data_IF_871891575998
#
_entry.id   IF_871891575998
#
_cell.length_a   1.000
_cell.length_b   1.000
_cell.length_c   1.000
_cell.angle_alpha   90.00
_cell.angle_beta   90.00
_cell.angle_gamma   90.00
#
_symmetry.space_group_name_H-M   'P 1'
#
loop_
_entity.id
_entity.type
_entity.pdbx_description
1 polymer ?
#
# COMPACT_ATOMS: atom_id res chain seq x y z
N UNK A 1 -83.69 53.55 15.98
CA UNK A 1 -82.54 52.29 16.16
C UNK A 1 -82.11 51.34 15.66
N UNK A 2 -83.20 50.44 14.76
CA UNK A 2 -82.80 49.35 14.32
C UNK A 2 -81.59 49.85 12.56
N UNK A 3 -82.08 50.86 12.43
CA UNK A 3 -80.90 51.42 10.82
C UNK A 3 -79.64 51.41 11.28
N UNK A 4 -79.65 52.17 12.74
CA UNK A 4 -77.88 52.82 13.10
C UNK A 4 -76.86 51.38 13.36
N UNK A 5 -77.83 50.39 14.16
CA UNK A 5 -77.12 49.35 14.65
C UNK A 5 -77.01 47.83 13.11
N UNK A 6 -77.66 48.11 12.35
CA UNK A 6 -77.20 47.12 10.94
C UNK A 6 -76.15 48.31 10.40
N UNK A 7 -76.12 49.37 10.61
CA UNK A 7 -74.67 49.91 9.57
C UNK A 7 -73.66 49.60 9.96
N UNK A 8 -73.71 49.95 11.59
CA UNK A 8 -72.40 49.44 12.54
C UNK A 8 -72.10 47.74 12.32
N UNK A 9 -73.14 46.74 12.27
CA UNK A 9 -72.80 45.16 12.69
C UNK A 9 -72.20 44.91 11.02
N UNK A 10 -72.91 46.16 9.68
CA UNK A 10 -72.16 45.51 8.33
C UNK A 10 -70.97 46.29 8.61
N UNK A 11 -70.56 47.24 9.34
CA UNK A 11 -69.00 47.70 9.22
C UNK A 11 -68.09 46.90 9.56
N UNK A 12 -68.53 46.18 11.06
CA UNK A 12 -67.67 45.38 11.90
C UNK A 12 -67.47 43.93 11.28
N UNK A 13 -68.70 43.84 10.66
CA UNK A 13 -68.76 42.52 9.75
C UNK A 13 -67.38 42.42 8.59
N UNK A 14 -67.59 43.92 7.58
CA UNK A 14 -66.80 43.73 6.70
C UNK A 14 -65.08 44.42 7.13
N UNK A 15 -64.70 44.93 8.14
CA UNK A 15 -63.65 45.68 8.84
C UNK A 15 -63.01 43.39 9.38
N UNK A 16 -63.58 42.70 10.17
CA UNK A 16 -63.70 41.50 10.33
C UNK A 16 -63.27 40.76 8.81
N UNK A 17 -63.80 40.36 8.42
CA UNK A 17 -63.90 39.52 6.88
C UNK A 17 -62.46 40.24 5.94
N UNK A 18 -62.36 41.47 6.05
CA UNK A 18 -61.39 42.22 5.29
C UNK A 18 -59.56 41.50 6.34
N UNK A 19 -59.83 41.41 7.44
CA UNK A 19 -58.83 41.32 8.57
C UNK A 19 -58.62 39.69 8.44
N UNK A 20 -59.51 38.76 8.41
CA UNK A 20 -59.63 37.35 8.17
C UNK A 20 -58.34 36.83 6.90
N UNK A 21 -59.21 37.85 5.68
CA UNK A 21 -58.74 37.34 4.59
C UNK A 21 -56.78 38.00 4.31
N UNK A 22 -56.64 39.38 5.10
CA UNK A 22 -54.90 39.39 5.77
C UNK A 22 -54.60 38.30 5.89
N UNK A 23 -55.03 37.38 6.95
CA UNK A 23 -54.73 36.44 7.40
C UNK A 23 -54.55 35.95 7.14
N UNK A 24 -55.13 35.25 6.21
CA UNK A 24 -54.96 33.55 4.71
C UNK A 24 -53.78 34.67 3.89
N UNK A 25 -54.14 35.66 3.45
CA UNK A 25 -52.91 36.32 2.83
C UNK A 25 -51.43 36.18 3.65
N UNK A 26 -51.26 36.52 5.11
CA UNK A 26 -50.21 36.21 5.79
C UNK A 26 -49.86 34.92 5.80
N UNK A 27 -51.02 33.59 6.33
CA UNK A 27 -50.34 32.25 6.06
C UNK A 27 -49.97 31.64 4.68
N UNK A 28 -50.37 32.00 3.52
CA UNK A 28 -49.61 31.74 2.36
C UNK A 28 -48.32 32.02 2.04
N UNK A 29 -47.76 33.47 2.55
CA UNK A 29 -46.95 34.00 2.31
C UNK A 29 -45.52 33.33 3.22
N UNK A 30 -46.30 33.11 4.36
CA UNK A 30 -45.52 31.80 5.32
C UNK A 30 -45.08 30.29 4.80
N UNK A 31 -46.54 29.94 4.08
CA UNK A 31 -46.15 28.69 3.14
C UNK A 31 -44.98 28.43 2.47
N UNK A 32 -45.06 29.77 1.56
CA UNK A 32 -44.17 30.19 0.13
C UNK A 32 -42.67 30.35 0.64
N UNK A 33 -42.61 31.36 1.86
CA UNK A 33 -41.25 31.08 1.65
C UNK A 33 -40.46 29.92 2.49
N UNK A 34 -41.80 28.80 3.12
CA UNK A 34 -41.26 27.37 3.87
C UNK A 34 -40.65 26.92 2.69
N UNK A 35 -41.63 26.92 1.53
CA UNK A 35 -41.13 26.03 0.29
C UNK A 35 -40.06 26.74 -0.43
N UNK A 36 -39.81 27.91 -0.89
CA UNK A 36 -38.67 28.69 -1.18
C UNK A 36 -37.59 27.82 -0.51
N UNK A 37 -37.32 27.99 0.77
CA UNK A 37 -36.46 27.04 1.24
C UNK A 37 -35.97 25.54 1.13
N UNK A 38 -37.38 24.92 0.86
CA UNK A 38 -37.13 23.40 0.93
C UNK A 38 -36.65 23.58 -0.61
N UNK A 39 -37.57 23.99 -1.98
CA UNK A 39 -36.86 24.03 -3.54
C UNK A 39 -35.26 24.61 -3.43
N UNK A 40 -34.68 25.71 -3.18
CA UNK A 40 -33.19 26.08 -2.92
C UNK A 40 -32.43 25.17 -2.30
N UNK A 41 -32.64 24.71 -1.16
CA UNK A 41 -31.77 23.47 -0.53
C UNK A 41 -32.17 21.97 -2.16
N UNK A 42 -33.01 21.86 -2.37
CA UNK A 42 -32.77 20.62 -3.48
C UNK A 42 -32.52 21.35 -3.91
N UNK A 43 -32.20 22.25 -4.83
CA UNK A 43 -31.50 22.92 -5.80
C UNK A 43 -30.01 23.19 -5.62
N UNK A 44 -29.27 23.24 -4.47
CA UNK A 44 -28.21 23.51 -4.23
C UNK A 44 -27.45 21.66 -4.17
N UNK A 45 -28.55 20.86 -3.34
CA UNK A 45 -28.06 19.62 -3.47
C UNK A 45 -28.13 18.86 -4.67
N UNK A 46 -28.84 19.00 -5.53
CA UNK A 46 -28.64 18.79 -7.23
C UNK A 46 -27.29 19.48 -7.58
N UNK A 47 -27.36 20.58 -7.72
CA UNK A 47 -25.78 20.78 -8.06
C UNK A 47 -24.27 20.46 -7.68
N UNK A 48 -24.52 20.56 -6.27
CA UNK A 48 -23.81 19.24 -5.89
C UNK A 48 -23.57 18.29 -6.14
N UNK A 49 -24.42 17.36 -6.49
CA UNK A 49 -24.90 15.97 -6.42
C UNK A 49 -24.25 15.97 -8.15
N UNK A 50 -24.22 16.74 -8.82
CA UNK A 50 -23.97 17.17 -10.61
C UNK A 50 -22.46 17.24 -10.09
N UNK A 51 -22.04 17.73 -9.49
CA UNK A 51 -20.62 18.64 -9.62
C UNK A 51 -19.86 17.14 -8.80
N UNK A 52 -20.28 16.32 -8.11
CA UNK A 52 -19.67 15.38 -6.63
C UNK A 52 -19.98 13.86 -8.70
N UNK A 53 -20.79 14.02 -9.29
CA UNK A 53 -21.37 13.15 -10.58
C UNK A 53 -20.18 13.29 -11.51
N UNK A 54 -19.72 14.29 -11.78
CA UNK A 54 -18.81 14.85 -13.32
C UNK A 54 -17.32 14.04 -12.36
N UNK A 55 -16.87 14.80 -11.48
CA UNK A 55 -15.69 14.66 -10.95
C UNK A 55 -15.29 13.26 -10.97
N UNK A 56 -16.18 11.98 -10.14
CA UNK A 56 -16.29 10.83 -9.40
C UNK A 56 -15.95 10.10 -11.21
N UNK A 57 -17.15 10.75 -11.96
CA UNK A 57 -17.08 10.23 -13.27
C UNK A 57 -15.41 10.06 -14.26
N UNK A 58 -15.22 11.43 -13.92
CA UNK A 58 -14.16 11.61 -15.00
C UNK A 58 -12.94 11.17 -14.30
N UNK A 59 -12.34 10.90 -12.80
CA UNK A 59 -11.68 10.46 -11.97
C UNK A 59 -11.24 8.33 -12.36
N UNK A 60 -12.46 8.10 -12.13
CA UNK A 60 -13.49 6.69 -12.36
C UNK A 60 -12.63 6.18 -13.98
N UNK A 61 -12.77 7.18 -15.05
CA UNK A 61 -12.80 6.88 -16.30
C UNK A 61 -10.86 6.80 -16.47
N UNK A 62 -10.70 8.17 -16.36
CA UNK A 62 -8.89 8.39 -15.83
C UNK A 62 -8.15 7.20 -15.07
N UNK A 63 -8.34 6.82 -14.15
CA UNK A 63 -7.87 5.72 -13.59
C UNK A 63 -8.15 4.17 -14.24
N UNK A 64 -9.28 3.82 -15.07
CA UNK A 64 -9.45 3.28 -15.71
C UNK A 64 -8.32 3.18 -16.75
N UNK A 65 -7.92 4.26 -17.75
CA UNK A 65 -7.29 4.07 -18.71
C UNK A 65 -5.99 3.79 -18.10
N UNK A 66 -5.09 4.75 -16.83
CA UNK A 66 -4.01 4.40 -16.66
C UNK A 66 -4.03 2.94 -15.94
N UNK A 67 -4.71 2.78 -15.32
CA UNK A 67 -4.84 0.78 -14.67
C UNK A 67 -4.67 0.03 -16.17
N UNK A 68 -5.32 0.28 -17.21
CA UNK A 68 -4.69 -0.67 -18.53
C UNK A 68 -3.83 -0.87 -18.93
N UNK A 69 -2.88 0.45 -18.70
CA UNK A 69 -1.41 0.98 -19.46
C UNK A 69 -0.36 -0.27 -18.43
N UNK A 70 -1.15 0.42 -16.90
CA UNK A 70 0.19 0.17 -15.94
C UNK A 70 -0.11 -2.20 -15.93
N UNK A 71 -1.27 -2.22 -16.07
CA UNK A 71 -1.21 -3.88 -16.26
C UNK A 71 -0.57 -4.52 -17.21
N UNK A 72 0.02 -3.40 -18.68
CA UNK A 72 0.25 -4.14 -19.33
C UNK A 72 1.97 -4.00 -19.51
N UNK A 73 2.29 -2.56 -18.68
CA UNK A 73 3.27 -2.32 -18.68
C UNK A 73 4.23 -3.57 -17.70
N UNK A 74 3.11 -4.02 -16.33
CA UNK A 74 3.86 -4.83 -15.55
C UNK A 74 4.15 -6.23 -15.98
N UNK A 75 2.96 -6.79 -17.23
CA UNK A 75 3.34 -7.96 -18.03
C UNK A 75 4.71 -7.72 -18.73
N UNK A 76 5.16 -6.26 -19.39
CA UNK A 76 6.41 -6.16 -19.89
C UNK A 76 7.42 -6.62 -18.96
N UNK A 77 7.57 -5.75 -17.76
CA UNK A 77 8.67 -5.74 -16.58
C UNK A 77 8.66 -7.04 -16.14
N UNK A 78 7.86 -8.05 -16.39
CA UNK A 78 7.92 -9.39 -15.63
C UNK A 78 8.46 -10.14 -16.84
N UNK A 79 8.30 -9.82 -18.37
CA UNK A 79 9.13 -10.52 -19.16
C UNK A 79 10.46 -9.91 -19.05
N UNK A 80 10.76 -8.62 -18.88
CA UNK A 80 12.22 -8.28 -18.70
C UNK A 80 12.91 -9.20 -17.64
N UNK A 81 12.47 -9.00 -16.59
CA UNK A 81 12.93 -9.94 -15.18
C UNK A 81 13.39 -11.07 -15.67
N UNK A 82 12.75 -11.45 -16.25
CA UNK A 82 12.71 -13.73 -16.75
C UNK A 82 13.94 -13.35 -17.94
N UNK A 83 13.69 -12.06 -18.98
CA UNK A 83 14.95 -12.36 -20.02
C UNK A 83 16.23 -11.81 -19.52
N UNK A 84 16.26 -11.22 -18.49
CA UNK A 84 17.60 -10.91 -17.62
C UNK A 84 18.00 -11.95 -17.07
N UNK A 85 17.40 -12.93 -15.90
CA UNK A 85 17.32 -13.61 -15.83
C UNK A 85 17.93 -15.37 -16.42
N UNK A 86 16.98 -15.18 -17.68
CA UNK A 86 17.80 -16.23 -18.85
C UNK A 86 19.25 -15.96 -19.01
N UNK A 87 19.85 -14.72 -19.45
CA UNK A 87 20.66 -14.12 -19.86
C UNK A 87 22.03 -14.45 -18.74
N UNK A 88 21.72 -14.21 -17.37
CA UNK A 88 22.54 -14.42 -16.17
C UNK A 88 22.55 -15.97 -15.78
N UNK A 89 21.69 -17.04 -16.16
CA UNK A 89 21.86 -18.27 -16.24
C UNK A 89 23.22 -18.87 -17.89
N UNK A 90 22.85 -17.86 -18.49
CA UNK A 90 23.29 -18.38 -19.97
C UNK A 90 24.95 -18.49 -19.70
N UNK A 91 25.46 -16.76 -18.96
CA UNK A 91 26.11 -16.41 -18.79
C UNK A 91 26.93 -17.74 -17.51
N UNK A 92 26.41 -17.64 -16.43
CA UNK A 92 26.96 -18.44 -15.31
C UNK A 92 27.39 -20.10 -15.81
N UNK A 93 26.54 -20.42 -17.28
CA UNK A 93 26.71 -21.96 -17.69
C UNK A 93 28.06 -21.44 -18.46
N UNK A 94 28.22 -20.29 -19.39
CA UNK A 94 29.14 -20.70 -20.24
C UNK A 94 30.34 -20.28 -19.39
N UNK A 95 30.78 -19.38 -18.52
CA UNK A 95 31.85 -19.49 -17.33
C UNK A 95 31.98 -20.86 -16.90
N UNK A 96 30.93 -21.57 -16.44
CA UNK A 96 31.29 -22.88 -16.08
C UNK A 96 31.84 -23.76 -17.15
N UNK A 97 31.16 -23.57 -18.06
CA UNK A 97 32.15 -24.56 -19.81
C UNK A 97 33.13 -24.27 -19.59
N UNK A 98 33.62 -22.75 -19.54
CA UNK A 98 35.12 -21.86 -19.92
C UNK A 98 35.98 -22.44 -18.98
N UNK A 99 35.68 -22.70 -17.52
CA UNK A 99 36.40 -23.13 -16.12
C UNK A 99 36.69 -24.81 -16.84
N UNK A 100 35.33 -25.40 -16.91
CA UNK A 100 35.99 -26.48 -17.42
C UNK A 100 36.69 -26.91 -18.44
N UNK A 101 36.70 -26.27 -19.17
CA UNK A 101 37.90 -25.96 -20.88
C UNK A 101 38.94 -25.58 -20.20
N UNK A 102 39.56 -24.48 -20.12
CA UNK A 102 40.73 -24.11 -19.19
C UNK A 102 41.38 -24.66 -18.21
N UNK A 103 40.37 -25.44 -17.37
CA UNK A 103 41.13 -26.64 -16.33
C UNK A 103 41.08 -27.98 -16.53
N UNK A 104 40.99 -28.26 -17.96
CA UNK A 104 40.98 -29.65 -17.84
C UNK A 104 41.97 -30.44 -17.80
N UNK A 105 43.50 -30.22 -18.27
CA UNK A 105 44.64 -30.38 -18.85
C UNK A 105 45.40 -30.70 -17.23
N UNK A 106 44.89 -29.26 -16.14
CA UNK A 106 45.13 -29.52 -15.29
C UNK A 106 44.87 -30.38 -14.29
N UNK A 107 43.45 -30.41 -14.62
CA UNK A 107 42.31 -31.52 -13.71
C UNK A 107 43.31 -32.86 -14.25
N UNK A 108 43.21 -33.66 -15.64
CA UNK A 108 43.72 -34.69 -15.92
C UNK A 108 45.59 -34.75 -15.38
N UNK A 109 46.18 -34.40 -15.09
CA UNK A 109 47.54 -34.33 -14.91
C UNK A 109 47.10 -34.06 -13.31
N UNK A 110 46.42 -33.65 -12.72
CA UNK A 110 46.05 -34.63 -11.30
C UNK A 110 45.56 -36.24 -11.50
N UNK A 111 44.39 -36.25 -11.85
CA UNK A 111 44.23 -37.92 -12.29
C UNK A 111 45.33 -38.70 -12.44
N UNK A 112 46.30 -38.14 -13.61
CA UNK A 112 47.78 -39.08 -13.55
C UNK A 112 48.75 -39.30 -12.82
N UNK A 113 48.75 -37.71 -12.12
CA UNK A 113 49.69 -38.10 -10.91
C UNK A 113 49.35 -38.90 -9.72
N UNK A 114 47.53 -38.60 -9.05
CA UNK A 114 47.30 -39.40 -9.00
C UNK A 114 47.70 -40.98 -8.78
N UNK A 115 47.07 -41.88 -10.35
CA UNK A 115 47.45 -42.32 -10.81
C UNK A 115 48.62 -43.07 -10.43
N UNK A 116 50.08 -42.63 -10.67
CA UNK A 116 51.59 -42.81 -10.62
C UNK A 116 51.92 -42.81 -9.01
N UNK A 117 51.04 -42.28 -8.04
CA UNK A 117 51.08 -42.22 -6.58
C UNK A 117 50.83 -43.91 -6.24
N UNK A 118 49.42 -44.18 -6.13
CA UNK A 118 48.87 -45.00 -6.57
C UNK A 118 49.64 -46.46 -6.99
N UNK A 119 49.70 -46.53 -8.23
CA UNK A 119 51.47 -47.33 -8.54
C UNK A 119 52.49 -47.65 -8.17
N UNK A 120 53.13 -46.31 -7.71
CA UNK A 120 54.38 -45.94 -6.47
C UNK A 120 54.08 -47.04 -5.44
N UNK A 121 53.33 -46.68 -4.81
CA UNK A 121 52.86 -47.28 -3.63
C UNK A 121 52.51 -49.25 -3.94
N UNK A 122 51.70 -49.39 -4.82
CA UNK A 122 51.81 -50.94 -5.40
C UNK A 122 53.13 -51.59 -5.69
N UNK A 123 53.95 -50.32 -6.50
CA UNK A 123 55.45 -51.44 -6.31
C UNK A 123 55.90 -51.17 -5.67
N UNK A 124 56.01 -50.87 -4.55
CA UNK A 124 56.89 -50.45 -2.55
C UNK A 124 56.47 -51.48 -2.13
N UNK A 125 55.24 -52.00 -2.28
CA UNK A 125 54.32 -52.74 -0.97
C UNK A 125 54.26 -51.65 -0.37
N UNK A 126 53.87 -50.58 -0.19
CA UNK A 126 53.73 -50.02 0.70
C UNK A 126 52.51 -49.97 1.01
N UNK A 127 51.50 -49.63 2.78
CA UNK A 127 50.46 -49.87 2.56
C UNK A 127 49.53 -48.60 2.33
N UNK A 128 48.20 -48.96 2.08
CA UNK A 128 47.64 -47.68 1.26
C UNK A 128 46.90 -46.81 2.38
N UNK A 129 47.19 -47.38 3.39
CA UNK A 129 46.84 -45.85 4.42
C UNK A 129 47.65 -45.20 4.64
N UNK A 130 49.24 -45.08 4.29
CA UNK A 130 50.20 -44.54 4.44
C UNK A 130 50.25 -43.37 3.32
N UNK A 131 49.01 -43.76 1.92
CA UNK A 131 49.02 -42.87 0.86
C UNK A 131 47.19 -41.29 1.56
N UNK A 132 47.43 -41.33 2.97
CA UNK A 132 46.62 -40.79 3.49
C UNK A 132 46.65 -39.32 3.64
N UNK A 133 46.35 -38.43 3.81
CA UNK A 133 46.42 -36.72 4.14
C UNK A 133 46.78 -36.97 5.80
N UNK A 134 46.00 -37.30 6.36
CA UNK A 134 46.27 -37.29 7.91
C UNK A 134 47.88 -38.16 7.84
N UNK A 135 47.86 -38.99 7.63
CA UNK A 135 49.31 -39.71 8.17
C UNK A 135 50.52 -38.71 7.29
N UNK A 136 50.43 -38.23 6.12
CA UNK A 136 51.59 -37.01 6.27
C UNK A 136 51.51 -35.86 6.99
N UNK A 137 50.71 -35.47 7.57
CA UNK A 137 50.19 -34.73 8.37
C UNK A 137 50.76 -35.23 10.14
N UNK A 138 50.96 -36.46 10.23
CA UNK A 138 51.23 -36.81 11.59
C UNK A 138 52.27 -37.46 11.45
N UNK A 139 53.49 -37.97 10.81
CA UNK A 139 54.66 -39.00 10.47
C UNK A 139 55.49 -37.79 9.64
N UNK A 140 54.94 -36.94 8.93
CA UNK A 140 55.72 -36.00 7.70
C UNK A 140 55.06 -34.71 7.58
N UNK A 141 55.01 -33.87 8.76
CA UNK A 141 54.25 -32.95 8.56
C UNK A 141 55.28 -32.10 7.97
N UNK A 142 54.86 -31.12 6.52
CA UNK A 142 55.53 -30.32 5.59
C UNK A 142 55.15 -28.91 5.75
N UNK A 143 53.87 -28.40 6.54
CA UNK A 143 53.54 -26.74 5.94
C UNK A 143 52.53 -26.84 7.20
N UNK A 144 52.21 -25.18 7.47
CA UNK A 144 51.89 -24.80 8.54
C UNK A 144 50.02 -25.32 9.33
N UNK A 145 49.56 -25.92 7.71
CA UNK A 145 48.22 -26.65 8.20
C UNK A 145 47.97 -27.97 9.00
N UNK A 146 49.61 -28.56 8.68
CA UNK A 146 49.74 -30.17 8.73
C UNK A 146 50.62 -30.44 10.17
N UNK A 147 51.33 -28.85 10.91
CA UNK A 147 51.72 -28.75 12.01
C UNK A 147 50.32 -28.22 12.94
N UNK A 148 49.58 -27.62 12.39
CA UNK A 148 48.60 -27.40 13.10
C UNK A 148 47.46 -29.24 13.42
N UNK A 149 47.32 -29.59 12.64
CA UNK A 149 47.03 -31.24 13.14
C UNK A 149 47.65 -31.89 13.24
N UNK A 150 48.66 -32.07 13.80
CA UNK A 150 49.52 -32.47 14.15
C UNK A 150 49.53 -31.89 15.46
N UNK A 151 49.48 -31.11 16.29
CA UNK A 151 49.34 -30.76 17.75
C UNK A 151 48.20 -30.47 17.76
N UNK A 152 47.20 -30.29 17.29
CA UNK A 152 45.62 -30.84 17.29
C UNK A 152 45.62 -32.10 17.95
N UNK A 153 46.16 -33.06 17.22
CA UNK A 153 45.83 -34.45 17.79
C UNK A 153 46.72 -34.83 19.03
N UNK A 154 48.54 -34.13 18.94
CA UNK A 154 49.10 -34.07 20.07
C UNK A 154 48.21 -33.71 21.66
N UNK A 155 47.36 -32.35 21.42
CA UNK A 155 46.23 -31.75 22.56
C UNK A 155 45.40 -33.06 22.88
N UNK A 156 44.78 -33.82 21.90
CA UNK A 156 43.60 -34.51 22.25
C UNK A 156 44.48 -35.70 22.82
N UNK A 157 45.41 -36.20 22.32
CA UNK A 157 45.98 -37.49 22.73
C UNK A 157 46.57 -37.70 24.31
N UNK A 158 47.43 -36.66 24.61
CA UNK A 158 47.82 -36.38 25.65
C UNK A 158 47.23 -34.63 26.20
N UNK A 159 46.46 -34.21 26.25
CA UNK A 159 45.38 -33.22 26.87
C UNK A 159 44.08 -33.56 27.24
N UNK A 160 43.28 -33.55 26.02
CA UNK A 160 41.75 -33.71 26.43
C UNK A 160 41.31 -35.24 26.67
N UNK A 161 42.05 -36.80 26.36
CA UNK A 161 41.99 -37.98 26.81
C UNK A 161 42.07 -38.29 28.26
N UNK A 162 43.53 -37.78 28.48
CA UNK A 162 44.27 -38.10 30.03
C UNK A 162 42.86 -37.37 30.56
N UNK A 163 42.18 -36.31 30.62
CA UNK A 163 41.58 -35.62 31.50
C UNK A 163 40.01 -35.90 31.08
N UNK A 164 39.91 -36.44 30.31
CA UNK A 164 38.57 -36.74 30.10
C UNK A 164 37.97 -38.15 30.77
N UNK A 165 39.29 -38.89 31.28
CA UNK A 165 39.59 -40.42 31.22
C UNK A 165 39.56 -39.80 32.77
N UNK A 166 40.23 -38.67 33.42
CA UNK A 166 40.61 -38.59 34.80
C UNK A 166 39.26 -38.05 35.47
N UNK A 167 38.68 -37.04 34.77
CA UNK A 167 36.88 -36.69 34.70
C UNK A 167 35.87 -37.76 35.11
N UNK A 168 36.16 -38.99 35.16
CA UNK A 168 35.24 -39.97 34.96
C UNK A 168 35.39 -41.27 36.55
N UNK A 169 36.84 -41.10 36.75
CA UNK A 169 36.87 -41.13 38.10
C UNK A 169 36.08 -40.80 39.40
N UNK A 170 35.19 -41.58 39.95
CA UNK A 170 34.73 -41.35 41.17
C UNK A 170 35.54 -40.77 42.62
N UNK A 171 36.42 -40.88 42.61
CA UNK A 171 37.05 -40.53 43.94
C UNK A 171 38.91 -40.25 43.10
N UNK A 172 38.92 -38.91 42.61
CA UNK A 172 39.95 -38.61 41.96
C UNK A 172 40.68 -38.02 43.40
N UNK A 173 41.72 -38.50 42.90
CA UNK A 173 43.27 -38.33 43.57
C UNK A 173 44.33 -38.07 42.70
N UNK A 174 44.90 -37.47 43.43
CA UNK A 174 46.38 -37.07 42.02
C UNK A 174 47.27 -37.93 42.04
N UNK A 175 47.32 -39.10 42.44
CA UNK A 175 47.91 -40.54 42.04
C UNK A 175 47.21 -40.81 40.22
N UNK A 176 45.89 -40.75 40.40
CA UNK A 176 45.32 -41.15 39.37
C UNK A 176 45.76 -40.68 38.02
N UNK A 177 45.81 -39.32 38.22
CA UNK A 177 46.23 -38.20 36.87
C UNK A 177 47.25 -39.02 36.62
N UNK A 178 49.02 -39.21 37.43
CA UNK A 178 49.83 -39.35 37.05
C UNK A 178 49.63 -40.60 36.54
N UNK A 179 48.59 -41.80 36.93
CA UNK A 179 49.08 -43.19 36.39
C UNK A 179 47.98 -43.04 34.84
N UNK A 180 47.06 -42.22 34.66
CA UNK A 180 46.65 -42.14 32.97
C UNK A 180 47.45 -41.22 32.43
N UNK A 181 48.17 -40.70 32.56
CA UNK A 181 48.95 -39.68 31.86
C UNK A 181 50.36 -40.87 31.73
N UNK A 182 50.95 -41.41 32.30
CA UNK A 182 51.78 -42.37 32.21
C UNK A 182 51.07 -43.75 31.20
N UNK A 183 50.04 -44.27 31.38
CA UNK A 183 49.49 -44.95 30.42
C UNK A 183 49.34 -44.80 29.24
N UNK A 184 48.79 -43.52 29.29
CA UNK A 184 48.38 -42.57 27.73
C UNK A 184 50.03 -42.76 26.93
N UNK A 185 50.74 -41.96 27.75
CA UNK A 185 52.33 -41.65 27.10
C UNK A 185 52.59 -43.16 25.99
N UNK A 186 52.47 -44.62 27.13
CA UNK A 186 53.07 -45.86 26.61
C UNK A 186 51.98 -46.01 25.90
N UNK A 187 50.67 -45.84 25.46
CA UNK A 187 49.71 -46.31 24.77
C UNK A 187 50.47 -45.58 23.21
N UNK A 188 50.16 -44.06 23.33
CA UNK A 188 50.06 -43.24 22.16
C UNK A 188 51.28 -43.02 21.77
N UNK A 189 52.83 -42.53 22.88
CA UNK A 189 53.37 -42.37 22.25
C UNK A 189 54.33 -43.75 21.75
N UNK A 190 54.15 -44.81 22.49
CA UNK A 190 54.33 -46.00 21.77
C UNK A 190 53.70 -46.55 20.35
N UNK A 191 52.90 -46.50 20.24
CA UNK A 191 51.91 -46.50 19.08
C UNK A 191 52.47 -46.01 18.34
N UNK A 192 52.26 -44.89 18.39
CA UNK A 192 53.20 -43.52 17.29
C UNK A 192 54.65 -44.32 16.82
N UNK A 193 55.62 -44.33 18.07
CA UNK A 193 57.12 -44.71 17.48
C UNK A 193 57.32 -46.03 16.65
N UNK A 194 56.23 -47.41 17.17
CA UNK A 194 55.70 -48.37 16.65
C UNK A 194 55.26 -48.28 15.15
N UNK A 195 54.54 -47.40 14.93
CA UNK A 195 54.36 -47.04 13.20
C UNK A 195 55.09 -46.13 12.94
N UNK A 196 55.95 -45.17 13.61
CA UNK A 196 56.81 -44.61 12.97
C UNK A 196 57.95 -45.63 12.17
N UNK A 197 58.25 -46.45 13.22
CA UNK A 197 59.08 -47.58 12.97
C UNK A 197 59.02 -48.37 12.00
N UNK A 198 57.61 -48.65 11.61
CA UNK A 198 57.24 -49.85 11.14
C UNK A 198 57.06 -49.56 9.01
N UNK A 199 56.62 -48.06 9.44
CA UNK A 199 56.22 -47.26 8.09
C UNK A 199 57.18 -46.39 7.71
N UNK A 200 57.28 -45.18 8.55
CA UNK A 200 57.92 -43.84 7.99
C UNK A 200 60.15 -44.69 7.73
N UNK A 201 60.34 -45.19 8.54
CA UNK A 201 61.54 -45.34 8.81
C UNK A 201 61.40 -46.67 7.40
N UNK A 202 60.89 -47.48 7.07
CA UNK A 202 61.12 -48.46 6.08
C UNK A 202 60.81 -48.25 4.86
N UNK A 203 59.85 -46.97 4.54
CA UNK A 203 59.43 -46.86 3.37
C UNK A 203 59.91 -44.87 3.58
N UNK A 204 60.96 -44.26 3.99
CA UNK A 204 60.62 -43.30 3.78
C UNK A 204 60.77 -42.31 2.47
N UNK A 205 62.21 -42.90 1.69
CA UNK A 205 61.89 -42.35 0.51
C UNK A 205 61.04 -42.56 -0.26
N UNK A 206 59.78 -43.54 -0.62
CA UNK A 206 58.88 -43.41 -1.65
C UNK A 206 57.87 -42.45 -1.20
N UNK A 207 57.71 -42.42 0.38
CA UNK A 207 56.86 -41.17 1.22
C UNK A 207 57.19 -39.71 0.62
N UNK A 208 58.65 -39.98 0.21
CA UNK A 208 59.01 -37.81 0.13
C UNK A 208 58.80 -37.99 -1.18
N UNK A 209 59.17 -39.28 -2.32
CA UNK A 209 58.48 -39.38 -3.65
C UNK A 209 57.23 -39.02 -4.07
N UNK A 210 56.31 -39.66 -3.12
CA UNK A 210 54.82 -39.35 -2.71
C UNK A 210 54.41 -37.85 -2.46
N UNK A 211 55.24 -37.06 -1.54
CA UNK A 211 55.60 -36.22 -1.21
C UNK A 211 55.71 -35.08 -2.55
N UNK A 212 56.11 -35.00 -2.77
CA UNK A 212 56.54 -34.11 -4.57
C UNK A 212 55.56 -34.30 -5.07
N UNK A 213 55.21 -35.21 -5.50
CA UNK A 213 53.94 -35.69 -6.43
C UNK A 213 52.31 -34.75 -5.88
N UNK A 214 52.31 -34.89 -4.34
CA UNK A 214 51.16 -34.52 -3.84
C UNK A 214 51.11 -32.99 -3.37
N UNK A 215 52.51 -32.40 -3.82
CA UNK A 215 52.80 -31.01 -3.63
C UNK A 215 52.06 -30.38 -5.18
N UNK A 216 53.03 -31.00 -6.40
CA UNK A 216 52.71 -31.33 -7.34
C UNK A 216 50.73 -30.52 -7.36
N UNK A 217 49.61 -31.69 -7.25
CA UNK A 217 48.46 -31.86 -7.39
C UNK A 217 47.99 -30.75 -6.07
N UNK A 218 48.45 -30.18 -5.69
CA UNK A 218 48.09 -28.86 -4.57
C UNK A 218 48.44 -28.12 -5.39
N UNK A 219 49.51 -27.64 -6.06
CA UNK A 219 49.89 -26.34 -7.22
C UNK A 219 49.09 -26.33 -7.82
N UNK A 220 48.80 -27.53 -8.70
CA UNK A 220 47.78 -27.44 -9.76
C UNK A 220 46.29 -27.37 -9.27
N UNK A 221 45.83 -27.42 -8.24
CA UNK A 221 44.40 -27.25 -7.84
C UNK A 221 44.73 -25.49 -7.38
N UNK A 222 45.83 -25.30 -6.51
CA UNK A 222 45.94 -23.27 -6.75
C UNK A 222 45.67 -22.47 -7.93
N UNK A 223 46.67 -23.41 -8.88
CA UNK A 223 46.16 -23.17 -10.53
C UNK A 223 44.77 -22.86 -10.92
N UNK A 224 44.05 -23.89 -10.97
CA UNK A 224 42.89 -24.02 -11.14
C UNK A 224 41.79 -22.96 -10.15
N UNK A 225 42.54 -22.49 -8.78
CA UNK A 225 41.30 -21.65 -8.21
C UNK A 225 41.84 -20.27 -8.44
N UNK A 226 43.01 -20.04 -9.33
CA UNK A 226 43.46 -19.02 -9.57
C UNK A 226 42.78 -18.53 -11.10
N UNK A 227 42.89 -19.39 -12.33
CA UNK A 227 42.05 -19.36 -13.57
C UNK A 227 40.04 -19.10 -13.09
N UNK A 228 40.21 -19.99 -12.03
CA UNK A 228 38.51 -19.64 -11.22
C UNK A 228 38.12 -18.34 -11.14
N UNK A 229 39.10 -17.53 -10.57
CA UNK A 229 38.34 -16.52 -10.10
C UNK A 229 39.26 -15.20 -10.93
N UNK A 230 40.08 -16.03 -11.88
CA UNK A 230 40.06 -14.65 -12.97
C UNK A 230 38.98 -14.81 -14.14
N UNK A 231 38.40 -15.94 -14.34
CA UNK A 231 37.25 -15.92 -15.12
C UNK A 231 36.20 -15.27 -14.52
N UNK A 232 35.70 -15.44 -13.15
CA UNK A 232 34.66 -15.02 -12.57
C UNK A 232 34.82 -13.48 -12.27
N UNK A 233 35.91 -13.14 -12.58
CA UNK A 233 36.06 -11.08 -12.05
C UNK A 233 36.31 -10.85 -13.69
N UNK A 234 36.46 -11.76 -15.02
CA UNK A 234 36.43 -11.19 -16.51
C UNK A 234 35.21 -10.62 -16.76
N UNK A 235 35.23 -9.40 -17.56
CA UNK A 235 34.51 -8.71 -17.70
C UNK A 235 33.94 -8.59 -19.16
N UNK A 236 34.77 -9.84 -19.63
CA UNK A 236 34.50 -9.95 -21.67
C UNK A 236 33.73 -11.14 -21.46
N UNK A 237 32.47 -10.53 -22.27
CA UNK A 237 31.03 -11.61 -22.19
C UNK A 237 30.87 -12.18 -23.71
N UNK A 238 31.50 -11.80 -24.51
CA UNK A 238 31.11 -11.97 -25.67
C UNK A 238 31.80 -13.23 -26.18
N UNK A 239 32.24 -14.28 -25.09
CA UNK A 239 32.38 -15.53 -25.66
C UNK A 239 31.36 -16.11 -25.39
N UNK A 240 30.32 -15.89 -24.47
CA UNK A 240 29.50 -16.59 -24.37
C UNK A 240 28.25 -16.12 -24.72
N UNK A 241 28.30 -15.56 -26.01
CA UNK A 241 27.40 -15.52 -27.34
C UNK A 241 25.58 -15.10 -27.08
N UNK A 242 25.56 -13.76 -25.62
CA UNK A 242 25.20 -13.31 -25.02
C UNK A 242 24.18 -12.40 -26.08
N UNK A 243 24.39 -12.10 -27.16
CA UNK A 243 24.03 -11.08 -27.85
C UNK A 243 22.29 -11.22 -28.02
N UNK A 244 21.66 -12.57 -28.43
CA UNK A 244 20.13 -13.03 -28.61
C UNK A 244 19.63 -12.19 -27.31
N UNK A 245 20.12 -12.50 -26.03
CA UNK A 245 19.46 -11.80 -24.89
C UNK A 245 19.75 -10.51 -24.52
N UNK A 246 20.39 -10.19 -24.81
CA UNK A 246 20.91 -8.43 -25.19
C UNK A 246 19.89 -8.13 -25.85
N UNK A 247 19.81 -8.29 -27.10
CA UNK A 247 18.28 -8.36 -27.85
C UNK A 247 17.15 -7.98 -27.89
N UNK A 248 16.51 -9.27 -26.91
CA UNK A 248 15.58 -9.44 -26.51
C UNK A 248 15.43 -8.66 -25.43
N UNK A 249 16.55 -8.07 -24.37
CA UNK A 249 16.00 -7.47 -23.33
C UNK A 249 16.13 -5.80 -24.11
N UNK A 250 17.06 -5.43 -24.93
CA UNK A 250 16.57 -4.07 -25.85
C UNK A 250 15.59 -4.37 -26.15
N UNK A 251 14.78 -5.22 -27.12
CA UNK A 251 13.18 -4.59 -27.74
C UNK A 251 12.37 -4.91 -26.17
N UNK A 252 12.46 -5.52 -25.16
CA UNK A 252 11.53 -5.38 -24.03
C UNK A 252 11.65 -4.14 -23.44
N UNK A 253 13.00 -3.42 -23.29
CA UNK A 253 13.22 -2.15 -22.88
C UNK A 253 12.08 -0.98 -23.40
N UNK A 254 12.63 -1.42 -25.04
CA UNK A 254 11.83 -0.43 -26.03
C UNK A 254 10.11 -0.66 -26.07
N UNK A 255 10.04 -1.74 -25.45
CA UNK A 255 8.20 -1.86 -25.49
C UNK A 255 7.89 -1.54 -24.40
N UNK A 256 8.65 -1.25 -23.23
CA UNK A 256 7.98 -0.71 -21.98
C UNK A 256 8.11 0.81 -22.26
N UNK A 257 9.01 1.27 -22.75
CA UNK A 257 9.10 2.41 -23.39
C UNK A 257 7.46 3.25 -24.07
N UNK A 258 7.90 2.31 -25.14
CA UNK A 258 6.63 2.74 -25.86
C UNK A 258 5.37 2.87 -25.07
N UNK A 259 4.68 2.04 -24.86
CA UNK A 259 3.60 1.44 -23.48
C UNK A 259 3.22 2.99 -22.38
N UNK A 260 4.99 3.43 -21.79
CA UNK A 260 4.95 4.60 -21.28
C UNK A 260 4.49 5.66 -22.02
N UNK A 261 4.70 5.62 -23.26
CA UNK A 261 4.56 7.10 -24.04
C UNK A 261 3.44 7.43 -24.68
N UNK A 262 2.92 5.67 -24.64
CA UNK A 262 1.25 6.02 -25.30
C UNK A 262 0.44 5.88 -24.22
N UNK A 263 0.74 5.40 -22.65
CA UNK A 263 0.14 5.96 -21.37
C UNK A 263 0.02 7.52 -21.64
N UNK A 264 0.66 8.21 -21.21
CA UNK A 264 1.11 9.99 -21.63
C UNK A 264 0.35 10.38 -22.46
N UNK A 265 0.15 9.83 -23.95
CA UNK A 265 -0.48 10.73 -24.67
C UNK A 265 -1.82 10.50 -24.46
N UNK A 266 -2.34 8.70 -24.26
CA UNK A 266 -3.51 8.73 -23.86
C UNK A 266 -4.31 9.44 -22.68
N UNK A 267 -3.58 9.86 -21.64
CA UNK A 267 -4.29 10.63 -20.46
C UNK A 267 -3.83 11.82 -20.87
N UNK A 268 -3.29 12.47 -21.45
CA UNK A 268 -3.23 13.71 -22.62
C UNK A 268 -4.52 13.82 -23.42
N UNK A 269 -4.66 13.19 -24.20
CA UNK A 269 -6.19 13.11 -25.09
C UNK A 269 -7.39 12.93 -23.82
N UNK A 270 -7.42 12.28 -23.19
CA UNK A 270 -8.58 12.43 -22.14
C UNK A 270 -8.44 13.28 -21.22
N UNK A 271 -7.58 14.53 -20.67
CA UNK A 271 -7.46 15.33 -20.03
C UNK A 271 -8.19 16.78 -21.30
N UNK A 272 -7.65 16.45 -21.98
CA UNK A 272 -7.92 17.79 -23.05
C UNK A 272 -9.06 17.66 -23.86
N UNK A 273 -9.64 16.25 -24.59
CA UNK A 273 -10.61 16.46 -24.76
C UNK A 273 -12.06 15.46 -24.34
N UNK A 274 -11.36 14.24 -23.76
CA UNK A 274 -12.62 13.32 -23.31
C UNK A 274 -13.23 13.67 -22.34
N UNK A 275 -12.28 14.29 -21.44
CA UNK A 275 -13.00 14.94 -20.18
C UNK A 275 -14.11 16.20 -20.35
N UNK A 276 -13.92 16.94 -21.05
CA UNK A 276 -14.88 18.34 -21.56
C UNK A 276 -16.27 17.23 -21.95
N UNK A 277 -15.83 16.02 -22.90
CA UNK A 277 -17.20 15.61 -23.56
C UNK A 277 -17.93 15.03 -22.68
N UNK A 278 -17.35 14.04 -21.63
CA UNK A 278 -17.85 13.19 -20.66
C UNK A 278 -18.72 14.63 -19.90
N UNK A 279 -18.59 15.59 -19.30
CA UNK A 279 -18.10 16.94 -18.26
C UNK A 279 -20.05 17.21 -19.13
N UNK A 280 -19.82 17.91 -20.16
CA UNK A 280 -20.65 18.43 -20.94
C UNK A 280 -21.95 17.14 -20.95
N UNK A 281 -21.87 15.84 -21.45
CA UNK A 281 -22.71 14.61 -21.87
C UNK A 281 -23.38 14.86 -20.09
N UNK A 282 -22.66 14.46 -19.02
CA UNK A 282 -23.25 14.89 -17.62
C UNK A 282 -24.67 16.09 -17.41
N UNK A 283 -23.87 16.92 -17.50
CA UNK A 283 -24.54 18.30 -17.50
C UNK A 283 -25.40 18.06 -18.25
N UNK A 284 -25.86 18.07 -19.60
CA UNK A 284 -26.72 18.10 -20.56
C UNK A 284 -27.72 16.92 -19.87
N UNK A 285 -27.85 15.89 -19.44
CA UNK A 285 -28.00 14.87 -18.94
C UNK A 285 -28.78 15.66 -17.75
N UNK A 286 -27.93 16.27 -16.85
CA UNK A 286 -29.16 17.06 -15.65
C UNK A 286 -29.94 18.33 -15.77
N UNK A 287 -29.26 19.05 -17.10
CA UNK A 287 -29.92 20.18 -17.37
C UNK A 287 -31.29 20.03 -17.00
N UNK A 288 -32.43 19.21 -17.76
CA UNK A 288 -33.98 19.61 -17.76
C UNK A 288 -34.53 19.43 -15.90
N UNK A 289 -33.71 18.87 -14.76
CA UNK A 289 -34.22 18.35 -13.41
C UNK A 289 -33.58 19.96 -12.85
N UNK A 290 -32.12 20.71 -13.33
CA UNK A 290 -31.59 21.65 -13.14
C UNK A 290 -32.94 23.08 -13.69
N UNK A 291 -32.73 23.02 -14.78
CA UNK A 291 -34.27 23.61 -15.52
C UNK A 291 -35.37 24.01 -14.43
N UNK A 292 -36.16 22.89 -14.29
CA UNK A 292 -37.36 22.42 -13.84
C UNK A 292 -37.28 23.49 -12.04
N UNK A 293 -35.83 22.55 -11.60
CA UNK A 293 -35.90 23.23 -9.98
C UNK A 293 -35.62 24.63 -9.99
N UNK A 294 -34.98 25.34 -11.21
CA UNK A 294 -34.42 26.66 -10.70
C UNK A 294 -35.91 27.37 -11.23
N UNK A 295 -36.89 26.85 -12.55
CA UNK A 295 -38.05 27.39 -12.26
C UNK A 295 -38.86 27.78 -11.63
N UNK A 296 -39.09 26.59 -11.10
CA UNK A 296 -39.98 26.48 -9.20
C UNK A 296 -39.12 27.71 -8.74
N UNK A 297 -37.87 27.24 -8.13
CA UNK A 297 -37.59 28.29 -7.07
C UNK A 297 -37.87 29.89 -7.69
N UNK A 298 -37.70 30.16 -9.28
CA UNK A 298 -38.11 31.66 -9.16
C UNK A 298 -39.76 31.94 -9.26
N UNK A 299 -40.36 31.10 -9.97
CA UNK A 299 -42.11 30.72 -9.78
C UNK A 299 -42.77 31.14 -7.85
N UNK A 300 -42.31 30.42 -7.23
CA UNK A 300 -42.36 31.03 -5.43
C UNK A 300 -41.69 32.24 -5.02
N UNK A 301 -40.61 32.23 -5.81
CA UNK A 301 -39.84 33.80 -5.43
C UNK A 301 -40.52 34.72 -6.20
N UNK A 302 -41.44 34.75 -7.19
CA UNK A 302 -42.45 35.47 -7.76
C UNK A 302 -43.99 35.69 -7.11
N UNK A 303 -44.10 34.39 -6.69
CA UNK A 303 -45.19 34.47 -5.74
C UNK A 303 -45.50 34.93 -4.54
N UNK A 304 -44.10 34.52 -3.76
CA UNK A 304 -43.93 35.75 -2.32
C UNK A 304 -43.90 37.03 -2.46
N UNK A 305 -43.42 37.64 -3.70
CA UNK A 305 -42.93 39.20 -3.90
C UNK A 305 -44.70 39.47 -3.72
N UNK A 306 -45.73 38.66 -5.36
CA UNK A 306 -46.84 39.62 -5.42
C UNK A 306 -47.51 39.30 -4.23
N UNK A 307 -47.50 38.13 -2.96
CA UNK A 307 -47.77 38.08 -1.87
C UNK A 307 -48.20 39.68 -1.07
N UNK A 308 -47.12 39.78 -0.87
CA UNK A 308 -45.74 40.56 -0.14
C UNK A 308 -46.68 41.91 -0.48
N UNK A 309 -46.99 42.29 -1.93
CA UNK A 309 -47.37 43.36 -2.54
C UNK A 309 -49.42 43.42 -1.75
N UNK A 310 -49.28 41.93 -1.99
CA UNK A 310 -51.34 42.06 -1.60
C UNK A 310 -51.50 42.55 -0.13
N UNK A 311 -50.28 41.96 0.42
CA UNK A 311 -50.51 42.23 2.46
C UNK A 311 -49.82 43.55 2.47
N UNK A 312 -49.46 44.54 1.63
CA UNK A 312 -49.10 45.85 1.75
C UNK A 312 -50.32 46.49 1.88
N UNK A 313 -50.52 46.18 0.40
CA UNK A 313 -52.53 47.05 -0.25
C UNK A 313 -53.27 47.03 1.03
N UNK A 314 -53.49 45.89 1.65
CA UNK A 314 -54.73 45.11 2.03
C UNK A 314 -54.46 45.93 3.56
N UNK A 315 -53.10 45.36 4.05
CA UNK A 315 -53.08 46.42 5.34
C UNK A 315 -53.46 48.01 5.22
N UNK A 316 -52.53 48.63 4.05
CA UNK A 316 -52.97 49.75 4.05
C UNK A 316 -54.12 50.59 4.11
N UNK A 317 -55.39 49.42 3.12
CA UNK A 317 -56.56 49.56 3.12
C UNK A 317 -57.40 49.34 4.40
N UNK A 318 -56.99 48.40 5.32
CA UNK A 318 -57.43 48.41 6.51
C UNK A 318 -57.27 48.82 7.47
N UNK A 319 -56.29 49.73 7.23
CA UNK A 319 -55.60 50.69 7.98
C UNK A 319 -56.73 52.26 8.08
N UNK A 320 -56.74 52.53 6.50
CA UNK A 320 -56.94 53.54 6.15
C UNK A 320 -58.82 53.60 6.60
N UNK A 321 -59.48 52.50 6.29
CA UNK A 321 -60.87 52.37 6.57
C UNK A 321 -61.75 51.95 7.56
N UNK A 322 -60.43 51.65 8.61
CA UNK A 322 -61.24 50.68 9.61
C UNK A 322 -60.10 51.48 10.95
N UNK A 323 -58.97 51.42 10.95
CA UNK A 323 -58.01 51.96 12.07
C UNK A 323 -58.83 53.69 13.07
N UNK A 324 -59.03 53.97 12.13
CA UNK A 324 -59.66 55.14 12.60
C UNK A 324 -60.77 55.07 13.66
N UNK A 325 -61.57 54.16 13.59
CA UNK A 325 -62.83 53.77 13.83
C UNK A 325 -62.95 52.82 15.14
N UNK A 326 -61.85 51.74 14.90
CA UNK A 326 -61.76 50.80 15.96
C UNK A 326 -60.29 50.97 16.52
N UNK A 327 -59.36 51.82 16.42
CA UNK A 327 -58.07 51.70 16.35
C UNK A 327 -57.39 50.74 16.82
N UNK A 328 -56.07 50.75 17.22
CA UNK A 328 -54.70 49.15 16.59
C UNK A 328 -54.99 48.28 17.51
N UNK A 329 -55.86 48.81 18.77
CA UNK A 329 -56.29 47.65 19.40
C UNK A 329 -57.29 46.47 19.52
N UNK A 330 -57.96 47.02 18.47
CA UNK A 330 -59.10 46.16 18.02
C UNK A 330 -59.10 45.38 16.62
N UNK A 331 -58.05 45.85 15.62
CA UNK A 331 -57.67 45.42 14.39
C UNK A 331 -57.52 43.92 14.39
N UNK A 332 -58.33 43.35 14.85
CA UNK A 332 -58.03 41.14 14.96
C UNK A 332 -59.17 40.88 14.98
N UNK A 333 -59.68 39.89 13.93
CA UNK A 333 -60.66 39.24 13.52
C UNK A 333 -61.44 38.56 15.24
N UNK A 334 -60.76 38.29 16.15
CA UNK A 334 -61.33 37.65 17.32
C UNK A 334 -62.41 39.07 18.38
N UNK A 335 -61.32 39.86 18.35
CA UNK A 335 -61.66 41.04 18.83
C UNK A 335 -63.06 41.59 18.29
N UNK A 336 -62.82 42.03 17.00
CA UNK A 336 -64.05 42.16 16.32
C UNK A 336 -65.37 41.71 16.17
N UNK A 337 -65.33 40.29 16.62
CA UNK A 337 -66.23 39.19 17.16
C UNK A 337 -66.82 39.88 18.33
N UNK A 338 -66.15 39.72 19.45
CA UNK A 338 -66.05 40.29 20.60
C UNK A 338 -67.01 41.42 20.62
N UNK A 339 -66.96 42.50 19.77
CA UNK A 339 -67.51 43.89 19.74
C UNK A 339 -68.79 43.13 18.59
N UNK A 340 -68.89 42.37 17.97
CA UNK A 340 -69.80 42.32 17.29
C UNK A 340 -71.38 41.49 18.44
N UNK A 341 -70.57 40.39 19.13
CA UNK A 341 -71.55 39.78 20.12
C UNK A 341 -71.50 41.12 21.24
N UNK A 342 -71.02 42.06 21.47
CA UNK A 342 -71.24 43.02 22.62
C UNK A 342 -72.82 43.68 21.84
N UNK A 343 -72.74 44.29 20.50
CA UNK A 343 -73.72 44.89 19.90
C UNK A 343 -74.83 44.27 19.52
N UNK A 344 -75.04 42.90 19.28
CA UNK A 344 -75.71 41.71 18.93
C UNK A 344 -76.63 41.73 20.43
N UNK A 345 -75.67 41.42 21.31
CA UNK A 345 -76.30 41.38 22.55
C UNK A 345 -77.56 42.64 23.66
N UNK A 346 -77.18 43.38 22.74
CA UNK A 346 -78.02 44.59 23.28
C UNK A 346 -76.87 45.28 24.08
N UNK A 347 -75.75 45.45 24.41
CA UNK A 347 -75.32 45.46 25.58
C UNK A 347 -74.24 46.81 25.51
N UNK A 348 -74.04 46.88 24.00
CA UNK A 348 -73.52 48.30 23.34
C UNK A 348 -74.89 48.73 22.31
N UNK A 349 -74.83 49.95 22.05
CA UNK A 349 -75.42 50.64 20.83
C UNK A 349 -74.77 51.28 20.08
N UNK A 350 -73.33 51.71 20.15
CA UNK A 350 -72.01 52.44 19.29
C UNK A 350 -71.04 51.14 19.29
N UNK A 351 -70.02 51.26 18.24
CA UNK A 351 -69.15 50.33 18.71
C UNK A 351 -68.05 51.42 19.92
N UNK A 352 -68.02 52.55 19.67
CA UNK A 352 -66.99 53.37 20.85
C UNK A 352 -68.08 53.05 22.08
N UNK A 353 -68.70 52.87 22.52
CA UNK A 353 -69.83 52.02 23.36
C UNK A 353 -69.43 50.52 24.00
N UNK A 354 -69.18 49.76 22.50
CA UNK A 354 -68.53 48.68 22.68
C UNK A 354 -67.28 48.03 22.95
N UNK A 355 -66.61 49.10 23.06
CA UNK A 355 -65.09 49.32 22.98
C UNK A 355 -65.15 49.34 24.36
N UNK A 356 -65.73 50.26 25.15
CA UNK A 356 -65.67 50.46 26.38
C UNK A 356 -66.34 49.38 27.44
N UNK A 357 -67.40 48.73 27.28
CA UNK A 357 -67.95 47.70 27.84
C UNK A 357 -67.12 46.20 27.88
N UNK A 358 -66.50 45.99 26.91
CA UNK A 358 -65.16 44.82 26.35
C UNK A 358 -64.12 45.59 27.43
N UNK A 359 -63.62 46.84 27.38
CA UNK A 359 -62.39 47.33 28.28
C UNK A 359 -63.00 47.03 29.72
N UNK A 360 -64.00 47.61 30.07
CA UNK A 360 -64.68 47.31 31.45
C UNK A 360 -64.45 45.97 31.53
N UNK A 361 -65.06 44.98 31.13
CA UNK A 361 -65.12 43.69 31.35
C UNK A 361 -64.10 43.36 31.69
N UNK A 362 -62.68 43.59 30.96
CA UNK A 362 -61.60 43.16 31.31
C UNK A 362 -60.78 43.93 32.12
N UNK A 363 -61.42 44.68 33.12
CA UNK A 363 -60.76 45.45 33.87
C UNK A 363 -61.31 45.03 35.63
N UNK A 364 -62.27 44.31 35.30
CA UNK A 364 -62.58 43.38 36.51
C UNK A 364 -62.29 41.95 36.15
#
# INVERSE_FOLDING_TARGET
MGQQMTDQMAFLTEARTALEELGVAKDREKQLKIDETKVGKALDAEKKALEDNVNSTVRKRREAIASSYDAEMDKAEDKLKKARAKREKAKNQGMKERIAEETADLRSENRDVQGQIRTLFKKKHVPSFCNSGWYYALFLPGRFGEYMLFLITVLICFLAVPYGAYLLIPKRQPLHLAAIYFAAILIFGGTYILLTNKTKARYLDTLKEARVMRDHIRSNQKKIKVITKSIQRDKNEKMYNLEKYDDEISQLEQEIQKIGSQKQDALNSFEQVTKTIISDEIITAAKPKMDELTSRYREIRQSIGETETEIKQKNLEITDKYAGYLGKEYMDPLKIGELMESIRSGRASTISEAMEDIRQAKNQ
#
